data_IF_570765890765
#
_entry.id   IF_570765890765
#
_cell.length_a   1.000
_cell.length_b   1.000
_cell.length_c   1.000
_cell.angle_alpha   90.00
_cell.angle_beta   90.00
_cell.angle_gamma   90.00
#
_symmetry.space_group_name_H-M   'P 1'
#
loop_
_entity.id
_entity.type
_entity.pdbx_description
1 polymer ?
#
# COMPACT_ATOMS: atom_id res chain seq x y z
N UNK A 1 14.63 6.06 -5.96
CA UNK A 1 14.02 6.25 -5.04
C UNK A 1 14.17 8.00 -4.96
N UNK A 2 14.38 9.02 -5.43
CA UNK A 2 14.18 9.89 -5.47
C UNK A 2 12.88 11.08 -5.88
N UNK A 3 12.01 10.00 -6.60
CA UNK A 3 10.59 10.35 -7.42
C UNK A 3 9.85 10.27 -5.92
N UNK A 4 10.26 10.13 -5.25
CA UNK A 4 9.29 10.52 -4.06
C UNK A 4 9.22 11.64 -3.11
N UNK A 5 10.69 12.27 -3.88
CA UNK A 5 10.50 13.42 -3.17
C UNK A 5 9.86 14.77 -3.27
N UNK A 6 9.29 14.85 -1.77
CA UNK A 6 8.42 16.49 -2.01
C UNK A 6 8.35 17.33 -1.65
N UNK A 7 8.30 19.04 -2.47
CA UNK A 7 8.82 19.94 -1.87
C UNK A 7 8.32 20.52 -0.37
N UNK A 8 8.85 20.98 0.98
CA UNK A 8 8.24 20.96 1.59
C UNK A 8 7.30 22.13 1.83
N UNK A 9 5.95 22.02 1.58
CA UNK A 9 4.61 23.22 2.05
C UNK A 9 4.85 24.21 2.51
N UNK A 10 5.63 24.40 3.74
CA UNK A 10 5.68 25.60 5.04
C UNK A 10 7.14 26.09 4.88
N UNK A 11 8.05 25.61 4.01
CA UNK A 11 9.46 25.85 3.85
C UNK A 11 10.11 25.97 2.26
N UNK A 12 9.93 26.85 1.56
CA UNK A 12 10.15 27.13 0.14
C UNK A 12 12.10 26.45 0.13
N UNK A 13 12.58 26.20 -1.19
CA UNK A 13 13.50 24.97 -1.13
C UNK A 13 14.27 23.99 -0.35
N UNK A 14 12.96 23.92 0.66
CA UNK A 14 13.61 22.50 1.83
C UNK A 14 12.79 21.07 0.93
N UNK A 15 13.75 20.27 0.90
CA UNK A 15 12.82 18.74 0.55
C UNK A 15 12.33 17.65 1.16
N UNK A 16 10.93 16.86 1.87
CA UNK A 16 10.68 16.38 2.81
C UNK A 16 11.09 15.09 1.47
N UNK A 17 12.38 14.31 2.47
CA UNK A 17 12.69 12.92 1.60
C UNK A 17 11.38 11.74 1.51
N UNK A 18 11.68 11.51 0.11
CA UNK A 18 10.03 10.77 -0.05
C UNK A 18 10.12 9.39 0.82
N UNK A 19 8.82 9.30 1.82
CA UNK A 19 8.85 8.03 2.63
C UNK A 19 8.94 6.83 2.10
N UNK A 20 9.49 5.64 3.00
CA UNK A 20 9.78 4.61 3.43
C UNK A 20 10.13 4.02 2.18
N UNK A 21 11.16 4.19 1.75
CA UNK A 21 11.79 3.56 0.29
C UNK A 21 12.30 2.25 0.60
N UNK A 22 12.66 1.95 1.89
CA UNK A 22 13.00 0.18 1.74
C UNK A 22 11.95 -0.90 1.65
N UNK A 23 11.01 0.05 1.95
CA UNK A 23 9.81 -1.13 2.03
C UNK A 23 9.31 -1.07 0.78
N UNK A 24 9.14 0.08 -0.27
CA UNK A 24 8.87 0.38 -1.26
C UNK A 24 9.66 -0.95 -2.06
N UNK A 25 11.00 -0.96 -2.30
CA UNK A 25 12.16 -1.75 -2.16
C UNK A 25 11.29 -3.26 -2.51
N UNK A 26 11.53 -3.71 -0.62
CA UNK A 26 10.99 -4.94 -0.48
C UNK A 26 9.84 -5.28 -0.83
N UNK A 27 8.66 -5.00 -0.87
CA UNK A 27 7.59 -4.95 -1.45
C UNK A 27 7.39 -5.43 -2.46
N UNK A 28 8.63 -4.38 -4.16
CA UNK A 28 8.21 -4.80 -5.35
C UNK A 28 9.61 -6.05 -5.28
N UNK A 29 10.30 -6.03 -4.85
CA UNK A 29 11.04 -7.39 -4.85
C UNK A 29 10.07 -8.90 -4.55
N UNK A 30 9.69 -8.95 -3.59
CA UNK A 30 8.49 -9.75 -3.77
C UNK A 30 7.52 -10.10 -4.48
N UNK A 31 7.08 -8.38 -5.10
CA UNK A 31 5.65 -8.55 -6.06
C UNK A 31 6.71 -9.23 -7.46
N UNK A 32 7.54 -8.87 -8.00
CA UNK A 32 8.31 -9.49 -9.01
C UNK A 32 8.60 -11.05 -9.51
N UNK A 33 8.72 -11.33 -8.28
CA UNK A 33 9.17 -12.97 -7.68
C UNK A 33 7.88 -13.78 -7.21
N UNK A 34 6.74 -13.01 -7.38
CA UNK A 34 5.15 -13.83 -7.35
C UNK A 34 4.91 -13.89 -8.73
N UNK A 35 5.20 -12.56 -9.40
CA UNK A 35 4.62 -12.50 -10.66
C UNK A 35 5.22 -13.19 -12.36
N UNK A 36 6.81 -13.84 -11.71
CA UNK A 36 7.57 -14.01 -12.38
C UNK A 36 7.41 -15.77 -11.99
N UNK A 37 6.92 -16.40 -10.96
CA UNK A 37 6.26 -17.64 -10.88
C UNK A 37 5.27 -18.05 -11.32
N UNK A 38 4.12 -16.89 -11.41
CA UNK A 38 2.81 -16.93 -11.93
C UNK A 38 2.99 -17.19 -14.03
N UNK A 39 4.02 -16.89 -14.42
CA UNK A 39 4.49 -16.74 -15.44
C UNK A 39 4.37 -15.65 -16.67
N UNK A 40 4.21 -14.49 -15.70
CA UNK A 40 4.00 -13.12 -16.62
C UNK A 40 5.50 -12.79 -17.31
N UNK A 41 5.01 -12.37 -18.52
CA UNK A 41 6.40 -12.24 -19.57
C UNK A 41 7.37 -11.01 -18.81
N UNK A 42 8.81 -11.69 -19.21
CA UNK A 42 9.44 -10.25 -17.98
C UNK A 42 9.38 -9.14 -18.82
N UNK A 43 9.23 -8.62 -19.87
CA UNK A 43 8.62 -7.31 -20.45
C UNK A 43 8.02 -6.67 -19.30
N UNK A 44 6.81 -7.11 -18.80
CA UNK A 44 5.74 -7.04 -18.23
C UNK A 44 6.19 -7.05 -16.89
N UNK A 45 7.03 -7.79 -16.59
CA UNK A 45 7.41 -8.37 -15.15
C UNK A 45 8.44 -6.78 -14.71
N UNK A 46 9.03 -6.55 -15.77
CA UNK A 46 10.05 -5.26 -15.21
C UNK A 46 9.34 -3.69 -15.62
N UNK A 47 7.92 -3.58 -15.83
CA UNK A 47 7.50 -2.48 -16.32
C UNK A 47 6.38 -2.97 -14.48
N UNK A 48 5.99 -3.94 -14.37
CA UNK A 48 4.99 -3.85 -13.16
C UNK A 48 6.41 -3.67 -11.99
N UNK A 49 7.60 -4.20 -11.71
CA UNK A 49 8.72 -3.96 -10.75
C UNK A 49 8.48 -1.92 -10.39
N UNK A 50 8.37 -1.71 -11.87
CA UNK A 50 8.51 0.16 -11.49
C UNK A 50 7.01 0.68 -11.23
N UNK A 51 5.85 -0.03 -11.17
CA UNK A 51 4.52 0.06 -10.79
C UNK A 51 4.76 0.28 -9.26
N UNK A 52 5.18 -1.15 -8.73
CA UNK A 52 5.37 -1.53 -7.60
C UNK A 52 6.39 -0.83 -6.60
N UNK A 53 7.28 -0.36 -7.33
CA UNK A 53 8.42 0.65 -6.49
C UNK A 53 7.73 2.02 -6.36
N UNK A 54 6.65 2.73 -7.44
CA UNK A 54 6.10 3.66 -7.11
C UNK A 54 4.90 3.38 -6.49
N UNK A 55 4.56 2.23 -5.74
CA UNK A 55 2.90 2.16 -5.72
C UNK A 55 1.86 3.24 -4.56
N UNK A 56 3.18 3.26 -3.73
CA UNK A 56 2.98 4.35 -2.73
C UNK A 56 3.05 5.84 -2.92
N UNK A 57 3.23 6.36 -4.11
CA UNK A 57 3.64 7.70 -4.37
C UNK A 57 2.77 8.66 -3.81
N UNK A 58 1.32 8.33 -4.50
CA UNK A 58 0.52 8.83 -3.71
C UNK A 58 0.78 9.82 -1.72
N UNK A 59 1.40 9.17 -1.24
CA UNK A 59 1.82 9.56 0.19
C UNK A 59 3.29 9.87 0.45
N UNK A 60 3.88 10.38 -1.05
CA UNK A 60 5.16 11.41 -0.94
C UNK A 60 4.24 12.92 0.01
N UNK A 61 5.49 13.11 0.67
CA UNK A 61 5.24 14.07 1.59
C UNK A 61 4.41 13.85 3.04
N UNK A 62 4.22 12.70 3.21
CA UNK A 62 3.82 12.20 4.40
C UNK A 62 4.40 12.80 5.70
N UNK A 63 3.53 13.65 6.68
CA UNK A 63 3.89 14.13 7.87
C UNK A 63 3.43 12.96 8.54
N UNK A 64 4.38 11.76 9.62
CA UNK A 64 4.03 10.68 10.29
C UNK A 64 3.16 11.02 11.67
N UNK A 65 3.47 12.00 12.39
CA UNK A 65 3.17 12.81 13.38
C UNK A 65 1.63 12.93 13.02
N UNK A 66 1.49 14.04 12.17
CA UNK A 66 -0.02 14.47 11.87
C UNK A 66 -0.94 13.43 11.22
N UNK A 67 -0.07 12.72 9.98
CA UNK A 67 -1.00 12.05 9.23
C UNK A 67 -1.49 10.55 10.82
N UNK A 68 -0.40 9.98 11.78
CA UNK A 68 -1.09 9.02 12.26
C UNK A 68 -2.07 9.79 13.20
N UNK A 69 -2.01 10.42 14.20
CA UNK A 69 -2.88 11.48 14.74
C UNK A 69 -4.11 11.73 14.26
N UNK A 70 -4.59 11.84 12.74
CA UNK A 70 -5.54 12.27 12.15
C UNK A 70 -6.25 10.78 12.32
N UNK A 71 -5.65 9.98 11.61
CA UNK A 71 -5.86 8.52 11.44
C UNK A 71 -6.37 7.89 12.70
N UNK A 72 -5.37 7.91 13.29
CA UNK A 72 -5.83 7.36 14.70
C UNK A 72 -6.90 8.34 15.52
N UNK A 73 -7.49 8.75 15.87
CA UNK A 73 -8.50 9.87 15.99
C UNK A 73 -9.89 9.42 15.41
N UNK A 74 -9.97 9.19 13.94
CA UNK A 74 -11.00 8.76 13.42
C UNK A 74 -10.88 7.34 13.71
N UNK A 75 -9.97 6.54 13.81
CA UNK A 75 -10.25 5.06 13.92
C UNK A 75 -10.71 4.85 15.37
N UNK A 76 -10.24 5.27 16.25
CA UNK A 76 -10.80 5.56 17.95
C UNK A 76 -12.51 5.62 18.08
N UNK A 77 -13.23 6.96 16.63
CA UNK A 77 -14.33 7.30 16.88
C UNK A 77 -14.86 6.36 15.54
N UNK A 78 -14.55 5.23 15.03
CA UNK A 78 -15.23 4.56 14.07
C UNK A 78 -15.79 4.73 12.73
N UNK A 79 -15.10 5.91 12.73
CA UNK A 79 -15.24 7.00 11.48
C UNK A 79 -13.83 6.09 9.90
N UNK A 80 -14.60 5.86 9.28
CA UNK A 80 -14.27 5.34 7.73
C UNK A 80 -12.69 6.14 7.12
N UNK A 81 -12.23 5.23 7.49
CA UNK A 81 -10.56 5.97 7.04
C UNK A 81 -9.85 5.30 5.53
N UNK A 82 -11.07 4.38 4.51
CA UNK A 82 -10.72 4.51 3.07
C UNK A 82 -11.83 4.60 2.18
N UNK A 83 -12.05 5.20 1.17
CA UNK A 83 -12.97 5.77 0.20
C UNK A 83 -14.07 4.53 -0.01
N UNK A 84 -13.41 3.28 0.15
CA UNK A 84 -14.91 2.41 0.14
C UNK A 84 -15.76 2.51 0.83
N UNK A 85 -14.93 2.34 2.25
CA UNK A 85 -15.72 1.89 3.51
C UNK A 85 -16.23 3.43 3.89
N UNK A 86 -15.72 4.76 3.20
CA UNK A 86 -16.58 5.95 3.36
C UNK A 86 -17.92 5.65 2.38
N UNK A 87 -17.37 5.20 1.26
CA UNK A 87 -18.74 5.35 0.80
C UNK A 87 -20.17 4.73 0.69
N UNK A 88 -19.93 3.23 1.80
CA UNK A 88 -20.73 2.53 2.01
C UNK A 88 -21.56 3.13 2.84
N UNK A 89 -20.76 4.13 3.96
CA UNK A 89 -21.78 4.60 4.90
C UNK A 89 -22.15 6.48 4.61
N UNK A 90 -21.53 7.03 3.55
CA UNK A 90 -22.37 8.08 3.32
C UNK A 90 -21.75 8.15 2.04
N UNK A 91 -23.11 7.49 0.97
CA UNK A 91 -23.53 6.61 -0.34
C UNK A 91 -23.83 8.29 -1.22
N UNK A 92 -23.78 9.35 -0.52
CA UNK A 92 -24.57 10.87 -1.68
C UNK A 92 -23.34 11.42 -1.15
N UNK A 93 -21.76 10.84 -0.62
CA UNK A 93 -20.18 11.66 -1.03
C UNK A 93 -20.79 11.24 -2.96
N UNK A 94 -19.99 12.45 -3.49
CA UNK A 94 -19.53 12.49 -4.85
C UNK A 94 -18.28 11.64 -4.89
N UNK A 95 -18.12 10.36 -6.19
CA UNK A 95 -16.90 9.80 -6.23
C UNK A 95 -16.08 10.69 -6.20
N UNK A 96 -14.73 10.22 -5.04
CA UNK A 96 -13.40 11.41 -5.79
C UNK A 96 -13.68 12.44 -4.96
N UNK A 97 -14.24 13.13 -3.68
CA UNK A 97 -14.79 13.86 -2.73
C UNK A 97 -14.73 13.65 -1.61
N UNK A 98 -14.21 12.02 -1.19
CA UNK A 98 -14.44 12.29 0.22
C UNK A 98 -13.21 12.44 1.04
N UNK A 99 -12.40 13.39 0.67
CA UNK A 99 -11.63 13.94 1.37
C UNK A 99 -12.01 15.38 1.89
N UNK A 100 -12.91 15.93 0.77
CA UNK A 100 -14.04 17.16 1.29
C UNK A 100 -14.46 16.89 1.86
N UNK A 101 -15.52 15.74 1.43
CA UNK A 101 -16.63 15.39 2.42
C UNK A 101 -16.02 15.10 3.96
N UNK A 102 -15.13 14.68 4.16
CA UNK A 102 -14.14 14.28 5.62
C UNK A 102 -14.12 15.59 6.26
N UNK A 103 -13.07 16.14 5.48
CA UNK A 103 -12.76 17.96 6.15
C UNK A 103 -14.11 18.33 6.46
N UNK A 104 -14.79 18.43 5.76
CA UNK A 104 -16.20 19.10 5.80
C UNK A 104 -17.61 19.01 7.40
N UNK A 105 -17.15 17.43 7.27
CA UNK A 105 -18.02 16.45 8.22
C UNK A 105 -17.41 16.70 10.18
N UNK A 106 -15.64 16.54 9.82
CA UNK A 106 -14.81 16.70 11.07
C UNK A 106 -13.86 17.41 11.26
N UNK A 107 -13.94 18.19 10.43
CA UNK A 107 -12.93 19.69 10.63
C UNK A 107 -13.02 20.14 11.68
N UNK A 108 -14.14 20.26 12.76
CA UNK A 108 -14.46 21.15 13.94
C UNK A 108 -14.06 20.59 15.16
N UNK A 109 -13.92 19.05 15.15
CA UNK A 109 -13.57 18.02 15.93
C UNK A 109 -12.19 17.67 16.09
N UNK A 110 -11.49 17.70 14.54
CA UNK A 110 -10.23 17.63 14.51
C UNK A 110 -9.28 19.01 15.28
N UNK A 111 -9.85 20.24 15.00
CA UNK A 111 -9.27 21.08 15.48
C UNK A 111 -9.56 20.89 17.41
N UNK A 112 -10.38 20.30 17.55
CA UNK A 112 -10.92 21.13 19.12
C UNK A 112 -10.30 19.26 19.69
N UNK A 113 -9.09 18.30 19.02
CA UNK A 113 -8.30 17.67 19.54
C UNK A 113 -6.88 17.95 19.07
N UNK A 114 -6.82 19.33 18.42
CA UNK A 114 -5.19 19.86 18.66
C UNK A 114 -4.89 19.88 16.88
N UNK A 115 -5.72 19.33 15.99
CA UNK A 115 -5.02 19.43 14.67
C UNK A 115 -5.75 20.65 14.06
N UNK A 116 -4.25 21.51 13.90
CA UNK A 116 -4.43 22.74 12.84
C UNK A 116 -5.17 21.85 11.69
N UNK A 117 -6.16 22.84 11.11
CA UNK A 117 -6.98 22.19 10.18
C UNK A 117 -7.13 23.27 9.09
N UNK A 118 -5.03 23.19 8.45
CA UNK A 118 -4.57 24.27 7.58
C UNK A 118 -4.60 22.94 6.20
N UNK A 119 -4.17 23.85 5.13
CA UNK A 119 -3.79 23.16 3.71
C UNK A 119 -2.75 21.50 3.72
N UNK A 120 -1.93 21.80 4.51
CA UNK A 120 -1.13 20.63 5.17
C UNK A 120 -1.42 19.38 5.78
N UNK A 121 -3.03 19.83 7.11
CA UNK A 121 -3.92 19.02 7.48
C UNK A 121 -4.63 18.03 6.22
N UNK A 122 -4.87 18.71 5.09
CA UNK A 122 -5.70 18.11 4.03
C UNK A 122 -5.20 17.22 3.33
N UNK A 123 -4.03 18.15 3.24
CA UNK A 123 -3.33 17.27 2.16
C UNK A 123 -2.91 15.56 3.01
N UNK A 124 -2.65 15.16 4.35
CA UNK A 124 -2.64 14.31 4.84
C UNK A 124 -3.79 12.98 4.88
N UNK A 125 -4.69 14.10 4.98
CA UNK A 125 -5.97 13.29 4.56
C UNK A 125 -6.22 13.09 3.29
N UNK A 126 -6.15 13.82 2.85
CA UNK A 126 -6.13 12.88 1.21
C UNK A 126 -5.01 11.96 0.55
N UNK A 127 -4.23 11.24 1.21
CA UNK A 127 -3.52 10.70 1.36
C UNK A 127 -4.36 9.18 1.81
N UNK A 128 -5.45 9.40 2.06
CA UNK A 128 -6.45 7.85 2.68
C UNK A 128 -7.24 8.04 1.59
N UNK A 129 -8.05 9.16 1.89
CA UNK A 129 -9.66 9.53 1.29
C UNK A 129 -9.53 9.89 -0.02
N UNK A 130 -8.38 10.59 -0.52
CA UNK A 130 -8.56 11.32 -1.80
C UNK A 130 -7.36 10.54 -3.04
N UNK A 131 -6.68 8.89 -2.51
CA UNK A 131 -5.48 8.89 -3.12
C UNK A 131 -5.35 8.98 -4.45
N UNK A 132 -6.11 8.32 -5.35
CA UNK A 132 -6.53 8.06 -6.61
C UNK A 132 -6.15 9.85 -7.52
N UNK A 133 -6.36 11.07 -6.80
CA UNK A 133 -5.73 11.80 -7.19
C UNK A 133 -5.28 12.74 -6.78
N UNK A 134 -4.75 12.06 -5.94
CA UNK A 134 -3.27 12.77 -5.15
C UNK A 134 -1.78 11.57 -6.33
N UNK A 135 -2.39 10.50 -6.70
CA UNK A 135 -1.34 9.60 -7.07
C UNK A 135 -1.43 10.12 -8.36
N UNK A 136 -2.46 10.37 -9.05
CA UNK A 136 -2.31 11.22 -10.70
C UNK A 136 -1.88 12.26 -10.70
N UNK A 137 -1.79 13.13 -9.88
CA UNK A 137 -0.73 14.59 -10.23
C UNK A 137 0.64 14.11 -9.73
N UNK A 138 0.90 12.93 -8.58
CA UNK A 138 2.27 12.73 -8.67
C UNK A 138 2.82 12.03 -9.91
N UNK A 139 1.69 11.55 -10.42
CA UNK A 139 2.46 10.89 -11.69
C UNK A 139 2.67 11.55 -12.76
N UNK A 140 2.04 12.23 -13.02
CA UNK A 140 2.30 13.87 -13.81
C UNK A 140 3.56 14.30 -13.44
N UNK A 141 3.81 14.61 -12.60
CA UNK A 141 5.32 14.86 -11.95
C UNK A 141 6.30 14.22 -12.58
N UNK A 142 6.12 12.74 -12.27
CA UNK A 142 7.12 11.88 -12.19
C UNK A 142 7.35 11.27 -13.81
N UNK A 143 6.33 11.40 -14.67
CA UNK A 143 6.12 10.76 -15.75
C UNK A 143 7.22 11.16 -16.55
N UNK A 144 7.53 12.64 -17.10
CA UNK A 144 8.46 13.01 -17.90
C UNK A 144 10.24 12.56 -16.97
N UNK A 145 10.28 12.25 -15.85
CA UNK A 145 11.52 11.57 -15.32
C UNK A 145 11.57 10.00 -16.09
N UNK A 146 10.63 9.36 -15.47
CA UNK A 146 10.88 8.35 -15.85
C UNK A 146 10.99 7.70 -17.56
N UNK A 147 10.27 8.99 -18.32
CA UNK A 147 10.61 8.52 -19.97
C UNK A 147 12.13 9.04 -20.39
N UNK A 148 12.93 10.00 -19.70
CA UNK A 148 14.12 10.09 -19.36
C UNK A 148 14.61 8.60 -19.14
N UNK A 149 14.25 8.07 -18.48
CA UNK A 149 14.93 6.73 -17.78
C UNK A 149 14.71 5.91 -18.56
N UNK A 150 14.04 6.08 -19.54
CA UNK A 150 13.75 4.84 -21.15
C UNK A 150 12.65 4.05 -20.72
N UNK A 151 11.82 4.30 -19.50
CA UNK A 151 10.23 3.69 -19.47
C UNK A 151 9.60 4.07 -19.78
N UNK A 152 8.56 3.44 -20.52
CA UNK A 152 7.65 3.55 -21.40
C UNK A 152 5.99 3.96 -20.19
N UNK A 153 5.67 4.03 -19.26
CA UNK A 153 4.37 4.66 -18.71
C UNK A 153 3.29 3.71 -19.19
N UNK A 154 2.57 2.92 -18.45
CA UNK A 154 1.30 2.21 -19.54
C UNK A 154 0.23 2.36 -18.00
N UNK A 155 -1.27 2.86 -19.06
CA UNK A 155 -2.23 2.89 -17.73
C UNK A 155 -2.87 2.05 -17.17
N UNK A 156 -2.25 0.37 -17.49
CA UNK A 156 -2.18 -0.38 -16.54
C UNK A 156 -1.58 -0.67 -15.11
N UNK A 157 -0.68 0.23 -15.34
CA UNK A 157 0.53 0.16 -14.10
C UNK A 157 -0.16 1.16 -12.88
N UNK A 158 -0.95 2.20 -13.24
CA UNK A 158 -1.80 2.87 -12.45
C UNK A 158 -2.93 2.15 -11.84
N UNK A 159 -3.79 1.74 -12.90
CA UNK A 159 -4.61 0.64 -12.34
C UNK A 159 -4.36 -0.37 -11.07
N UNK A 160 -2.96 -1.10 -11.36
CA UNK A 160 -2.77 -1.85 -10.13
C UNK A 160 -2.41 -1.30 -9.05
N UNK A 161 -1.63 -0.04 -9.27
CA UNK A 161 -1.25 0.55 -7.87
C UNK A 161 -3.03 1.30 -7.41
N UNK A 162 -4.07 1.26 -7.46
CA UNK A 162 -5.18 1.53 -7.24
C UNK A 162 -6.02 0.52 -6.37
N UNK A 163 -5.80 -0.13 -7.03
CA UNK A 163 -6.51 -1.89 -6.01
C UNK A 163 -6.99 -1.52 -5.44
N UNK A 164 -5.81 -1.90 -4.21
CA UNK A 164 -6.37 -1.77 -2.94
C UNK A 164 -7.34 -1.16 -2.08
N UNK A 165 -7.30 0.39 -2.82
CA UNK A 165 -8.24 1.65 -2.54
C UNK A 165 -9.47 1.71 -3.11
N UNK A 166 -9.07 0.98 -4.41
CA UNK A 166 -10.72 1.07 -5.64
C UNK A 166 -10.12 -0.49 -6.15
N UNK A 167 -11.22 -1.91 -5.73
CA UNK A 167 -11.05 -2.45 -6.17
C UNK A 167 -12.05 -2.55 -7.19
N UNK A 168 -13.09 -1.75 -7.17
CA UNK A 168 -13.96 -1.96 -8.05
C UNK A 168 -12.99 -1.41 -9.58
N UNK A 169 -12.39 -0.28 -9.87
CA UNK A 169 -11.74 0.41 -10.63
C UNK A 169 -11.19 -1.13 -11.70
N UNK A 170 -10.98 -2.82 -11.38
CA UNK A 170 -9.98 -3.22 -11.77
C UNK A 170 -11.86 -4.28 -12.72
N UNK A 171 -12.70 -3.60 -12.26
CA UNK A 171 -14.00 -5.12 -12.81
C UNK A 171 -13.99 -5.20 -14.40
N UNK A 172 -13.47 -4.04 -15.11
CA UNK A 172 -13.40 -4.35 -16.66
C UNK A 172 -11.84 -4.85 -17.03
N UNK A 173 -10.77 -4.70 -16.08
CA UNK A 173 -9.41 -4.92 -16.45
C UNK A 173 -9.62 -6.45 -16.70
N UNK A 174 -8.39 -6.16 -17.81
CA UNK A 174 -8.01 -7.74 -18.23
C UNK A 174 -7.15 -8.36 -17.35
N UNK A 175 -7.51 -9.97 -17.27
CA UNK A 175 -7.24 -10.75 -15.96
C UNK A 175 -5.98 -10.70 -15.58
N UNK A 176 -4.90 -10.31 -16.32
CA UNK A 176 -3.65 -10.41 -16.04
C UNK A 176 -3.41 -8.99 -15.29
N UNK A 177 -4.26 -8.09 -15.59
CA UNK A 177 -3.53 -6.61 -14.96
C UNK A 177 -3.86 -6.89 -13.16
N UNK A 178 -5.74 -7.62 -13.45
CA UNK A 178 -6.34 -7.91 -11.85
C UNK A 178 -5.60 -8.72 -11.40
N UNK A 179 -4.50 -9.95 -11.62
CA UNK A 179 -3.90 -10.95 -11.03
C UNK A 179 -2.36 -9.63 -10.34
N UNK A 180 -1.90 -9.19 -11.48
CA UNK A 180 -0.51 -8.00 -11.09
C UNK A 180 -1.41 -7.17 -9.62
N UNK A 181 -2.26 -6.78 -9.93
CA UNK A 181 -2.84 -5.82 -8.93
C UNK A 181 -3.21 -6.50 -7.10
N UNK A 182 -3.48 -8.02 -7.40
CA UNK A 182 -3.58 -8.47 -6.78
C UNK A 182 -2.77 -9.07 -5.30
N UNK A 183 -1.29 -9.43 -6.83
CA UNK A 183 0.31 -10.07 -6.17
C UNK A 183 0.52 -8.59 -5.30
N UNK A 184 0.40 -6.91 -5.90
CA UNK A 184 0.35 -6.05 -5.49
C UNK A 184 0.14 -5.88 -3.85
N UNK A 185 -1.48 -6.44 -3.89
CA UNK A 185 -1.91 -6.24 -2.26
C UNK A 185 -1.36 -7.51 -1.65
N UNK A 186 -1.21 -8.75 -1.93
CA UNK A 186 -0.66 -9.52 -1.36
C UNK A 186 0.43 -9.54 -0.69
N UNK A 187 1.82 -8.91 -1.28
CA UNK A 187 2.75 -8.79 -1.03
C UNK A 187 3.15 -7.64 -0.38
N UNK A 188 2.35 -6.33 -0.04
CA UNK A 188 2.11 -5.58 0.11
C UNK A 188 1.99 -5.39 1.72
N UNK A 189 0.41 -6.02 1.86
CA UNK A 189 -0.03 -6.65 3.08
C UNK A 189 0.95 -7.85 3.57
N UNK A 190 1.59 -8.33 3.42
CA UNK A 190 2.79 -9.46 3.81
C UNK A 190 3.98 -8.95 4.60
N UNK A 191 4.28 -7.92 3.70
CA UNK A 191 5.47 -7.41 4.49
C UNK A 191 5.10 -6.15 5.16
N UNK A 192 3.55 -5.64 5.17
CA UNK A 192 3.29 -4.53 6.21
C UNK A 192 3.50 -5.21 7.35
N UNK A 193 2.63 -6.63 7.18
CA UNK A 193 2.05 -7.03 8.70
C UNK A 193 3.63 -8.20 9.32
N UNK A 194 4.86 -7.91 8.61
CA UNK A 194 6.42 -8.87 9.06
C UNK A 194 7.00 -7.35 9.42
N UNK A 195 6.61 -6.52 9.35
CA UNK A 195 7.28 -5.22 9.51
C UNK A 195 7.22 -4.72 10.95
N UNK A 196 7.20 -4.88 11.79
CA UNK A 196 7.15 -4.34 13.33
C UNK A 196 7.66 -2.83 13.32
N UNK A 197 8.17 -2.04 12.69
CA UNK A 197 8.67 -0.76 13.03
C UNK A 197 7.17 -0.09 12.51
N UNK A 198 6.64 -0.59 11.27
CA UNK A 198 5.56 0.27 10.58
C UNK A 198 4.50 -0.13 11.22
N UNK A 199 4.12 -1.44 12.08
CA UNK A 199 2.97 -1.43 12.78
C UNK A 199 2.56 -1.04 13.67
N UNK A 200 3.97 -0.59 14.70
CA UNK A 200 4.00 0.29 15.71
C UNK A 200 3.88 2.02 15.04
N UNK A 201 4.39 2.21 14.06
CA UNK A 201 4.34 3.50 13.66
C UNK A 201 3.18 4.10 12.69
N UNK A 202 2.40 2.61 12.36
CA UNK A 202 1.09 3.38 11.41
C UNK A 202 -0.19 2.80 12.08
N UNK A 203 0.05 1.84 12.38
CA UNK A 203 -1.00 1.18 12.81
C UNK A 203 -1.24 0.91 14.31
N UNK A 204 -0.71 1.42 15.12
CA UNK A 204 -0.53 1.42 16.60
C UNK A 204 -0.68 -0.24 16.95
N UNK A 205 0.10 -1.03 16.45
CA UNK A 205 0.33 -2.54 16.45
C UNK A 205 1.31 -2.69 16.76
N UNK A 206 0.74 -3.69 18.64
CA UNK A 206 1.91 -3.78 19.49
C UNK A 206 2.65 -5.31 19.49
N UNK A 207 2.49 -6.32 18.42
CA UNK A 207 2.57 -7.15 18.24
C UNK A 207 2.25 -7.55 16.63
N UNK A 208 3.12 -8.44 16.19
CA UNK A 208 3.04 -8.33 14.35
C UNK A 208 3.81 -9.96 14.02
N UNK A 209 3.08 -10.87 14.37
CA UNK A 209 2.88 -12.53 13.89
C UNK A 209 2.50 -13.00 12.26
N UNK A 210 3.65 -13.80 12.09
CA UNK A 210 3.27 -14.47 10.79
C UNK A 210 2.20 -15.30 10.68
N UNK A 211 1.31 -16.03 11.59
CA UNK A 211 -0.15 -16.33 11.21
C UNK A 211 -0.52 -15.13 11.25
N UNK A 212 -0.61 -14.21 11.94
CA UNK A 212 -1.89 -13.09 11.39
C UNK A 212 -1.62 -12.47 10.15
N UNK A 213 -0.18 -12.60 9.87
CA UNK A 213 0.02 -11.82 8.57
C UNK A 213 -1.16 -13.08 7.15
N UNK A 214 -0.91 -13.96 7.46
CA UNK A 214 -1.45 -15.30 6.21
C UNK A 214 -3.01 -15.00 6.82
N UNK A 215 -3.36 -15.06 7.73
CA UNK A 215 -4.98 -15.20 8.31
C UNK A 215 -5.53 -13.81 7.20
N UNK A 216 -5.12 -12.48 8.25
CA UNK A 216 -5.39 -11.31 7.11
C UNK A 216 -5.65 -11.68 5.70
N UNK A 217 -4.27 -12.28 4.82
CA UNK A 217 -4.06 -12.63 3.14
C UNK A 217 -5.65 -13.41 3.37
N UNK A 218 -5.59 -14.20 4.04
CA UNK A 218 -6.85 -15.66 3.99
C UNK A 218 -7.88 -14.98 4.07
N UNK A 219 -8.36 -13.56 5.13
CA UNK A 219 -9.32 -12.87 5.09
C UNK A 219 -9.44 -12.17 3.42
N UNK A 220 -8.68 -11.58 3.13
CA UNK A 220 -8.15 -10.99 2.12
C UNK A 220 -9.35 -11.85 0.54
N UNK A 221 -9.01 -13.11 0.65
CA UNK A 221 -9.17 -14.08 0.00
C UNK A 221 -10.66 -14.51 0.17
N UNK A 222 -11.13 -14.92 1.06
CA UNK A 222 -12.61 -14.45 1.56
C UNK A 222 -13.44 -13.40 0.96
N UNK A 223 -12.91 -12.42 0.85
CA UNK A 223 -13.83 -10.92 0.61
C UNK A 223 -13.28 -10.81 -0.89
N UNK A 224 -13.23 -11.80 -1.67
CA UNK A 224 -12.59 -11.78 -3.25
C UNK A 224 -11.62 -11.11 -4.00
N UNK A 225 -10.99 -10.37 -2.65
CA UNK A 225 -9.56 -9.37 -3.08
C UNK A 225 -8.82 -9.93 -3.64
N UNK A 226 -7.98 -11.37 -3.05
CA UNK A 226 -7.05 -11.89 -3.52
C UNK A 226 -7.78 -13.23 -4.63
N UNK A 227 -7.12 -13.79 -5.49
CA UNK A 227 -7.71 -15.15 -6.10
C UNK A 227 -6.56 -16.08 -5.36
N UNK A 228 -6.79 -17.30 -5.26
CA UNK A 228 -6.29 -18.43 -4.65
C UNK A 228 -5.10 -18.63 -5.54
N UNK A 229 -4.92 -18.47 -6.26
CA UNK A 229 -3.57 -18.86 -7.21
C UNK A 229 -3.02 -17.64 -6.56
N UNK A 230 -2.76 -16.33 -6.70
CA UNK A 230 -2.09 -15.40 -6.32
C UNK A 230 -1.65 -15.95 -4.77
N UNK A 231 -2.80 -16.74 -3.41
CA UNK A 231 -2.42 -16.82 -2.47
C UNK A 231 -1.30 -17.77 -2.04
N UNK A 232 -1.83 -19.10 -3.15
CA UNK A 232 -1.07 -20.21 -3.37
C UNK A 232 0.43 -20.18 -3.80
N UNK A 233 0.28 -19.11 -4.67
CA UNK A 233 1.88 -19.04 -5.35
C UNK A 233 2.85 -18.05 -4.04
N UNK A 234 1.99 -17.02 -3.74
CA UNK A 234 2.36 -16.28 -1.93
C UNK A 234 3.30 -17.40 -0.77
N UNK A 235 2.16 -18.67 -0.37
CA UNK A 235 2.57 -19.78 0.48
C UNK A 235 3.61 -20.39 -0.07
N UNK A 236 3.54 -20.79 -1.43
CA UNK A 236 4.74 -21.47 -1.86
C UNK A 236 5.85 -20.76 -1.86
N UNK A 237 6.21 -19.73 -2.70
CA UNK A 237 7.31 -18.70 -2.06
C UNK A 237 7.86 -18.63 -0.74
N UNK A 238 7.43 -18.60 0.47
CA UNK A 238 7.18 -18.10 1.19
C UNK A 238 7.53 -19.59 1.88
N UNK A 239 7.03 -20.64 1.62
CA UNK A 239 7.53 -21.86 2.42
C UNK A 239 8.68 -22.35 1.77
N UNK A 240 9.12 -22.11 0.49
CA UNK A 240 10.35 -23.01 -0.59
C UNK A 240 11.37 -21.38 0.40
N UNK A 241 11.40 -20.42 1.63
CA UNK A 241 12.11 -19.27 1.78
C UNK A 241 12.67 -18.42 1.19
N UNK A 242 12.03 -18.13 -0.07
CA UNK A 242 12.26 -17.16 -1.07
C UNK A 242 12.38 -16.04 -0.37
N UNK A 243 11.92 -15.63 0.74
CA UNK A 243 11.08 -14.13 1.22
C UNK A 243 11.81 -14.20 2.36
N UNK A 244 12.92 -15.30 2.90
CA UNK A 244 12.81 -15.25 4.31
C UNK A 244 14.10 -13.96 4.67
N UNK A 245 14.86 -13.74 3.78
CA UNK A 245 16.05 -12.47 3.66
C UNK A 245 15.03 -11.26 3.62
N UNK A 246 13.93 -11.25 3.18
CA UNK A 246 13.03 -9.76 2.93
C UNK A 246 12.47 -9.74 3.84
N UNK A 247 11.47 -10.61 4.24
CA UNK A 247 11.31 -10.63 6.15
C UNK A 247 12.36 -10.00 7.17
N UNK A 248 13.24 -11.11 7.19
CA UNK A 248 14.45 -10.43 8.37
C UNK A 248 15.10 -9.12 8.03
N UNK A 249 15.03 -8.42 6.61
CA UNK A 249 15.45 -7.03 6.38
C UNK A 249 14.43 -6.29 6.92
N UNK A 250 13.08 -6.39 6.93
CA UNK A 250 11.77 -5.49 7.45
C UNK A 250 11.72 -5.62 8.96
N UNK A 251 11.91 -7.07 9.71
CA UNK A 251 12.06 -7.12 11.10
C UNK A 251 13.26 -6.24 11.21
N UNK A 252 14.26 -6.62 10.71
CA UNK A 252 15.68 -5.98 11.60
C UNK A 252 16.51 -6.95 12.32
N UNK A 253 15.82 -7.91 12.19
CA UNK A 253 16.55 -8.92 13.58
C UNK A 253 16.16 -10.49 12.23
N UNK A 254 16.88 -11.45 12.87
CA UNK A 254 17.17 -13.32 11.92
C UNK A 254 15.65 -13.22 12.42
N UNK A 255 14.74 -14.50 11.47
CA UNK A 255 13.73 -15.10 11.65
C UNK A 255 14.33 -16.15 12.78
N UNK A 256 12.84 -16.59 13.51
CA UNK A 256 13.24 -17.44 14.98
C UNK A 256 13.05 -18.95 14.29
N UNK A 257 13.48 -19.75 14.97
CA UNK A 257 13.07 -21.15 14.55
C UNK A 257 11.49 -21.57 14.29
N UNK A 258 11.28 -20.50 15.33
CA UNK A 258 9.63 -21.02 15.28
C UNK A 258 8.89 -20.29 14.32
N UNK A 259 9.32 -19.38 13.79
CA UNK A 259 8.98 -18.67 12.25
C UNK A 259 9.36 -19.36 11.28
N UNK A 260 10.39 -19.94 10.92
CA UNK A 260 10.68 -20.97 9.62
C UNK A 260 10.56 -21.94 10.03
N UNK A 261 10.08 -22.81 10.61
CA UNK A 261 8.89 -24.07 11.11
C UNK A 261 7.05 -23.50 10.79
N UNK A 262 6.84 -21.96 10.97
CA UNK A 262 5.88 -21.98 10.44
C UNK A 262 5.46 -21.48 9.08
N UNK A 263 6.72 -20.66 8.45
CA UNK A 263 6.49 -20.66 6.87
C UNK A 263 6.65 -21.67 6.27
N UNK A 264 7.65 -22.62 6.67
CA UNK A 264 7.59 -24.05 5.96
C UNK A 264 6.48 -25.05 6.17
N UNK A 265 5.51 -24.67 6.92
CA UNK A 265 4.49 -25.99 7.33
C UNK A 265 3.68 -25.25 6.24
N UNK A 266 3.25 -23.47 5.49
CA UNK A 266 3.07 -23.54 4.69
C UNK A 266 2.57 -24.48 3.20
N UNK A 267 3.23 -25.07 2.99
CA UNK A 267 3.52 -26.03 1.74
C UNK A 267 2.04 -26.84 2.48
N UNK A 268 2.11 -27.42 3.38
CA UNK A 268 1.16 -28.49 3.60
C UNK A 268 -0.18 -28.08 3.73
N UNK A 269 -0.94 -26.65 3.88
CA UNK A 269 -2.08 -26.11 4.00
C UNK A 269 -2.67 -26.50 2.47
N UNK A 270 -2.10 -27.10 1.60
CA UNK A 270 -2.82 -27.31 0.14
C UNK A 270 -4.70 -27.50 0.05
N UNK A 271 -5.37 -27.74 1.72
CA UNK A 271 -6.28 -27.83 1.14
C UNK A 271 -7.83 -26.61 1.30
#
# INVERSE_FOLDING_TARGET
MKLYDYPHPRRPGRTIRGYDRPHAVRTAKMCVTVADRLGHPGDRVRLYHVACLLHDLGRAGLDRQLFGTIWSWAKQRGIPTRPREWRAIHPRTAYGRETEAFVSLYRRDLIASGVAMDPWAVEQIEMRLGYARRLARRLRAVKPKLKRLGIEWKPWMRQVMLYYYYPERLAKAKAWVRQLAEILVACEQFEAYSNQRRGRDYYARNKESLPEAFAYLDKLGQEGILSSQVLSAVRALTAEGVFDPILEEARGEPLTRSDRRYLRSLADRRR
#
